data_IF_493570002015
#
_entry.id   IF_493570002015
#
_cell.length_a   1.000
_cell.length_b   1.000
_cell.length_c   1.000
_cell.angle_alpha   90.00
_cell.angle_beta   90.00
_cell.angle_gamma   90.00
#
_symmetry.space_group_name_H-M   'P 1'
#
loop_
_entity.id
_entity.type
_entity.pdbx_description
1 polymer ?
#
# COMPACT_ATOMS: atom_id res chain seq x y z
N UNK A 1 12.75 13.45 8.78
CA UNK A 1 11.85 12.53 8.70
C UNK A 1 11.72 11.18 9.32
N UNK A 2 12.28 10.19 10.31
CA UNK A 2 12.80 9.06 10.67
C UNK A 2 11.55 8.69 10.46
N UNK A 3 11.53 7.10 10.08
CA UNK A 3 10.17 6.31 9.95
C UNK A 3 10.64 5.17 10.84
N UNK A 4 10.22 5.70 12.33
CA UNK A 4 10.13 4.16 13.52
C UNK A 4 9.44 2.43 12.65
N UNK A 5 10.18 1.92 13.08
CA UNK A 5 9.91 0.68 12.57
C UNK A 5 9.57 -0.54 13.52
N UNK A 6 8.10 -0.66 13.67
CA UNK A 6 7.21 -1.53 14.41
C UNK A 6 7.34 -2.79 13.96
N UNK A 7 8.76 -3.79 14.32
CA UNK A 7 8.79 -4.69 13.94
C UNK A 7 8.17 -6.07 14.78
N UNK A 8 7.32 -5.35 15.69
CA UNK A 8 6.56 -6.70 16.55
C UNK A 8 5.75 -8.29 15.85
N UNK A 9 5.87 -8.97 16.46
CA UNK A 9 5.24 -10.00 15.10
C UNK A 9 3.50 -9.69 15.19
N UNK A 10 3.13 -9.75 14.14
CA UNK A 10 1.71 -9.84 13.81
C UNK A 10 0.90 -10.79 14.44
N UNK A 11 -0.37 -10.79 14.52
CA UNK A 11 -1.11 -12.45 15.22
C UNK A 11 -0.83 -13.26 14.40
N UNK A 12 -0.88 -14.55 15.09
CA UNK A 12 -1.01 -15.87 14.63
C UNK A 12 -1.87 -15.64 13.33
N UNK A 13 -1.43 -15.39 11.82
CA UNK A 13 -1.79 -16.11 10.80
C UNK A 13 -2.35 -14.90 9.81
N UNK A 14 -1.76 -13.45 10.86
CA UNK A 14 -1.81 -12.58 10.17
C UNK A 14 -0.56 -11.88 9.35
N UNK A 15 -0.34 -10.40 8.76
CA UNK A 15 0.75 -9.74 8.38
C UNK A 15 0.24 -8.18 8.40
N UNK A 16 1.16 -7.85 8.89
CA UNK A 16 1.23 -5.88 8.98
C UNK A 16 1.57 -4.92 7.77
N UNK A 17 0.91 -4.77 7.37
CA UNK A 17 0.96 -3.20 6.34
C UNK A 17 0.85 -2.43 7.06
N UNK A 18 1.97 -1.14 6.17
CA UNK A 18 2.05 0.49 5.81
C UNK A 18 2.28 0.75 4.56
N UNK A 19 0.82 1.33 4.64
CA UNK A 19 1.10 2.13 3.03
C UNK A 19 1.78 3.73 3.24
N UNK A 20 2.29 3.85 1.95
CA UNK A 20 3.27 5.19 1.52
C UNK A 20 2.71 6.04 0.57
N UNK A 21 2.78 7.27 0.23
CA UNK A 21 2.44 7.89 -0.79
C UNK A 21 3.50 8.94 -1.19
N UNK A 22 4.53 8.25 -2.28
CA UNK A 22 5.57 8.81 -2.46
C UNK A 22 5.09 9.89 -4.52
N UNK A 23 4.22 9.76 -4.44
CA UNK A 23 3.87 10.20 -5.60
C UNK A 23 3.43 11.91 -5.64
N UNK A 24 4.29 12.90 -6.02
CA UNK A 24 4.18 14.31 -5.79
C UNK A 24 2.97 14.95 -6.40
N UNK A 25 2.85 14.42 -6.93
CA UNK A 25 1.73 14.89 -8.41
C UNK A 25 0.05 13.94 -7.87
N UNK A 26 0.05 13.02 -7.51
CA UNK A 26 -1.05 12.67 -7.08
C UNK A 26 -2.08 13.06 -5.93
N UNK A 27 -3.30 13.18 -5.88
CA UNK A 27 -4.25 13.05 -4.93
C UNK A 27 -3.68 12.37 -3.65
N UNK A 28 -4.89 12.79 -2.68
CA UNK A 28 -5.08 11.57 -1.40
C UNK A 28 -5.39 10.35 -2.08
N UNK A 29 -4.15 9.21 -2.13
CA UNK A 29 -4.70 7.88 -2.05
C UNK A 29 -5.18 7.05 -0.80
N UNK A 30 -6.11 5.68 -1.08
CA UNK A 30 -6.19 4.74 -0.76
C UNK A 30 -5.61 3.88 -1.21
N UNK A 31 -5.54 2.82 -0.36
CA UNK A 31 -4.86 1.39 -0.36
C UNK A 31 -6.15 0.38 -0.11
N UNK A 32 -6.54 -0.55 -1.19
CA UNK A 32 -7.54 -1.35 -0.96
C UNK A 32 -7.34 -2.82 -1.12
N UNK A 33 -7.94 -3.78 -1.04
CA UNK A 33 -7.79 -5.15 -1.27
C UNK A 33 -9.01 -5.68 -2.38
N UNK A 34 -8.49 -6.39 -3.74
CA UNK A 34 -9.65 -6.96 -4.05
C UNK A 34 -10.81 -7.55 -3.53
N UNK A 35 -11.51 -7.39 -3.81
CA UNK A 35 -12.64 -8.51 -2.46
C UNK A 35 -13.04 -7.82 -1.54
N UNK A 36 -12.51 -7.01 -0.73
CA UNK A 36 -12.48 -6.40 0.29
C UNK A 36 -13.34 -5.20 0.31
N UNK A 37 -14.76 -4.73 0.62
CA UNK A 37 -15.46 -3.70 0.93
C UNK A 37 -14.76 -2.53 1.74
N UNK A 38 -13.93 -2.21 2.28
CA UNK A 38 -13.07 -1.22 3.24
C UNK A 38 -11.80 -1.17 2.83
N UNK A 39 -11.67 0.30 2.40
CA UNK A 39 -10.19 0.26 1.65
C UNK A 39 -9.23 0.04 3.19
N UNK A 40 -7.66 -0.31 3.25
CA UNK A 40 -6.88 -1.17 4.17
C UNK A 40 -6.51 0.40 4.98
N UNK A 41 -5.85 1.25 3.60
CA UNK A 41 -5.44 3.14 4.58
C UNK A 41 -6.21 3.76 3.39
N UNK A 42 -6.28 4.87 3.93
CA UNK A 42 -7.05 6.18 3.25
C UNK A 42 -6.46 7.41 3.72
N UNK A 43 -6.62 7.97 2.78
CA UNK A 43 -6.20 9.55 2.69
C UNK A 43 -4.68 9.87 3.45
N UNK A 44 -4.11 9.53 2.63
CA UNK A 44 -2.13 9.64 2.32
C UNK A 44 -1.88 10.37 0.72
N UNK A 45 -1.71 11.83 1.20
CA UNK A 45 -0.78 12.16 0.70
C UNK A 45 0.34 12.52 0.37
N UNK A 46 0.95 13.36 -0.43
CA UNK A 46 2.25 13.11 -0.76
C UNK A 46 2.96 13.11 0.53
N UNK A 47 4.11 12.13 0.91
CA UNK A 47 5.09 12.06 1.67
C UNK A 47 4.39 11.58 3.07
N UNK A 48 3.00 11.47 2.80
CA UNK A 48 2.41 10.67 4.22
C UNK A 48 2.29 9.23 3.79
N UNK A 49 2.59 8.26 5.38
CA UNK A 49 2.25 7.29 5.76
C UNK A 49 1.52 7.03 6.64
N UNK A 50 1.12 5.61 6.64
CA UNK A 50 -0.04 4.97 7.81
C UNK A 50 0.77 4.54 8.69
N UNK A 51 0.05 4.12 9.79
CA UNK A 51 0.73 3.23 10.85
C UNK A 51 0.66 1.57 10.02
N UNK A 52 1.31 0.91 10.85
CA UNK A 52 1.01 -0.49 10.61
C UNK A 52 -0.44 -1.38 10.60
N UNK A 53 -1.29 -1.24 9.41
CA UNK A 53 -2.50 -2.04 9.84
C UNK A 53 -2.38 -3.93 9.76
N UNK A 54 -3.14 -4.48 10.72
CA UNK A 54 -2.92 -5.70 10.22
C UNK A 54 -4.42 -6.45 9.29
N UNK A 55 -3.37 -7.33 8.54
CA UNK A 55 -4.92 -8.23 7.04
C UNK A 55 -4.26 -9.79 7.80
N UNK A 56 -5.00 -10.84 6.79
CA UNK A 56 -5.23 -12.15 7.08
C UNK A 56 -3.96 -12.13 6.06
N UNK A 57 -2.99 -13.29 6.33
CA UNK A 57 -2.05 -14.15 5.40
C UNK A 57 -2.97 -14.48 4.23
N UNK A 58 -2.44 -14.39 3.00
CA UNK A 58 -2.94 -14.80 1.90
C UNK A 58 -2.09 -15.22 0.51
N UNK A 59 -1.85 -16.43 -0.20
CA UNK A 59 -1.22 -16.85 -1.21
C UNK A 59 -1.11 -15.91 -2.20
N UNK A 60 -2.47 -15.37 -2.50
CA UNK A 60 -2.77 -14.10 -3.64
C UNK A 60 -3.55 -12.97 -3.16
N UNK A 61 -2.98 -11.56 -3.02
CA UNK A 61 -3.19 -10.68 -3.03
C UNK A 61 -3.27 -9.62 -3.88
N UNK A 62 -4.08 -8.83 -4.56
CA UNK A 62 -4.47 -7.64 -5.42
C UNK A 62 -4.31 -6.32 -4.74
N UNK A 63 -3.49 -5.63 -4.62
CA UNK A 63 -3.67 -4.28 -4.09
C UNK A 63 -3.69 -2.97 -4.91
N UNK A 64 -4.99 -2.29 -4.87
CA UNK A 64 -5.28 -1.47 -5.61
C UNK A 64 -4.87 0.17 -5.08
N UNK A 65 -4.30 0.95 -5.98
CA UNK A 65 -4.22 2.11 -4.93
C UNK A 65 -5.59 3.19 -5.43
N UNK A 66 -6.43 3.77 -4.82
CA UNK A 66 -7.51 4.84 -5.58
C UNK A 66 -7.37 6.01 -5.00
N UNK A 67 -7.64 6.86 -6.01
CA UNK A 67 -7.88 8.50 -5.49
C UNK A 67 -9.34 8.19 -4.44
N UNK A 68 -8.80 9.46 -3.48
CA UNK A 68 -9.46 9.25 -2.52
C UNK A 68 -10.76 9.53 -2.57
N UNK A 69 -10.91 10.60 -3.48
CA UNK A 69 -12.11 11.30 -3.29
C UNK A 69 -13.11 11.09 -4.74
N UNK A 70 -12.32 10.30 -5.57
CA UNK A 70 -13.87 9.96 -6.64
C UNK A 70 -13.28 8.27 -6.60
N UNK A 71 -12.85 7.62 -5.84
CA UNK A 71 -12.90 6.60 -5.93
C UNK A 71 -12.37 5.70 -6.98
N UNK A 72 -12.01 6.16 -7.79
CA UNK A 72 -10.91 6.52 -9.37
C UNK A 72 -9.43 5.18 -9.03
N UNK A 73 -9.54 3.91 -9.69
CA UNK A 73 -8.34 3.08 -9.11
C UNK A 73 -7.18 3.52 -10.37
N UNK A 74 -5.94 4.29 -9.70
CA UNK A 74 -4.67 5.01 -10.34
C UNK A 74 -3.99 4.28 -10.62
N UNK A 75 -3.66 3.18 -9.70
CA UNK A 75 -2.96 1.63 -10.41
C UNK A 75 -2.62 0.54 -9.39
N UNK A 76 -2.49 -0.74 -9.74
CA UNK A 76 -2.00 -1.91 -8.50
C UNK A 76 -1.46 -2.90 -8.31
N UNK A 77 -1.36 -3.74 -7.77
CA UNK A 77 0.07 -4.49 -7.98
C UNK A 77 -1.15 -5.56 -7.94
N UNK A 78 -0.98 -7.00 -8.43
CA UNK A 78 -1.53 -8.35 -8.50
C UNK A 78 -0.99 -9.65 -7.98
N UNK A 79 -1.34 -10.39 -7.30
CA UNK A 79 -0.45 -11.85 -7.85
C UNK A 79 0.38 -11.75 -6.07
N UNK A 80 0.01 -10.64 -5.44
CA UNK A 80 1.04 -10.47 -4.10
C UNK A 80 1.06 -11.53 -3.19
N UNK A 81 2.02 -12.39 -2.73
CA UNK A 81 1.47 -13.38 -1.51
C UNK A 81 2.36 -12.31 -0.51
N UNK A 82 1.34 -12.86 0.59
CA UNK A 82 1.23 -12.58 2.00
C UNK A 82 1.57 -13.50 2.98
N UNK A 83 2.69 -13.63 3.63
CA UNK A 83 3.16 -14.66 4.45
C UNK A 83 2.83 -14.01 5.64
N UNK A 84 1.80 -15.02 7.13
CA UNK A 84 1.57 -14.82 7.86
C UNK A 84 2.65 -14.27 9.08
N UNK A 85 2.91 -13.63 9.29
CA UNK A 85 4.05 -12.71 10.49
C UNK A 85 5.09 -11.99 9.67
N UNK A 86 4.70 -11.69 8.32
CA UNK A 86 5.00 -10.69 7.53
C UNK A 86 4.32 -9.32 7.50
N UNK A 87 5.83 -8.03 7.78
CA UNK A 87 5.50 -7.13 7.74
C UNK A 87 6.12 -6.62 6.34
N UNK A 88 5.13 -5.58 5.87
CA UNK A 88 5.04 -5.46 4.53
C UNK A 88 4.95 -3.18 4.56
N UNK A 89 5.92 -3.32 3.50
CA UNK A 89 5.58 -1.32 3.29
C UNK A 89 5.31 -1.46 1.95
N UNK A 90 4.11 -0.89 1.13
CA UNK A 90 3.56 -0.46 -0.12
C UNK A 90 3.67 0.78 -0.39
N UNK A 91 4.25 1.24 -1.36
CA UNK A 91 4.41 2.22 -1.91
C UNK A 91 3.77 2.93 -2.95
N UNK A 92 3.25 4.07 -3.30
CA UNK A 92 3.59 4.85 -4.53
C UNK A 92 4.36 5.27 -5.16
N UNK A 93 4.99 5.42 -6.27
CA UNK A 93 5.88 6.10 -6.81
C UNK A 93 5.64 6.32 -8.53
N UNK A 94 6.52 7.14 -8.74
CA UNK A 94 6.46 7.93 -9.99
C UNK A 94 5.27 8.97 -10.08
N UNK A 95 5.54 9.72 -11.46
CA UNK A 95 4.15 10.82 -11.53
C UNK A 95 3.20 10.55 -12.17
N UNK A 96 1.45 10.66 -11.75
CA UNK A 96 0.45 10.50 -12.29
C UNK A 96 0.53 11.08 -13.75
N UNK A 97 1.30 12.23 -14.11
CA UNK A 97 1.20 12.86 -15.41
C UNK A 97 1.95 12.11 -16.24
N UNK A 98 3.33 11.42 -15.59
CA UNK A 98 3.79 10.99 -16.93
C UNK A 98 3.32 9.25 -17.43
N UNK A 99 3.66 9.00 -18.75
CA UNK A 99 3.09 8.08 -19.36
C UNK A 99 4.50 7.51 -20.04
N UNK A 100 5.81 7.63 -19.61
CA UNK A 100 7.07 6.68 -19.84
C UNK A 100 7.59 5.63 -18.64
N UNK A 101 8.40 5.46 -18.35
CA UNK A 101 9.06 4.75 -16.99
C UNK A 101 8.57 5.34 -15.76
N UNK A 102 8.66 6.87 -15.72
CA UNK A 102 8.11 7.25 -14.55
C UNK A 102 7.13 7.31 -14.36
N UNK A 103 6.06 7.16 -14.59
CA UNK A 103 4.43 6.99 -15.04
C UNK A 103 4.29 6.35 -13.22
N UNK A 104 3.01 6.31 -12.86
CA UNK A 104 2.81 6.10 -11.20
C UNK A 104 2.53 4.43 -11.45
N UNK A 105 3.62 3.86 -10.29
CA UNK A 105 3.32 3.00 -10.04
C UNK A 105 3.32 2.70 -8.48
N UNK A 106 2.85 1.21 -7.90
CA UNK A 106 3.45 1.04 -7.09
C UNK A 106 4.42 -0.39 -6.42
N UNK A 107 4.73 -0.26 -5.28
CA UNK A 107 6.11 -1.25 -4.81
C UNK A 107 5.55 -1.72 -3.61
N UNK A 108 6.07 -2.86 -3.59
CA UNK A 108 6.24 -3.48 -2.09
C UNK A 108 7.19 -3.89 -1.34
N UNK A 109 7.69 -3.96 -0.06
CA UNK A 109 9.18 -4.80 0.44
C UNK A 109 8.48 -4.96 1.59
N UNK A 110 9.16 -6.16 1.33
CA UNK A 110 8.96 -7.31 2.78
C UNK A 110 9.98 -7.05 3.91
N UNK A 111 10.12 -6.75 4.95
CA UNK A 111 11.24 -6.51 5.99
C UNK A 111 11.69 -7.74 6.79
N UNK A 112 12.54 -7.66 7.02
CA UNK A 112 13.52 -8.90 7.47
C UNK A 112 13.73 -9.22 8.88
#
# INVERSE_FOLDING_TARGET
MFLEDDLAKPANGKAKVRFVNLSPDAPALNLSITGKETDLVTNKLFKEYSTFTEMDAAEKVTFNVKNKDTGALETSIADVKVDAGGIYTIWVKGLKSDTDSTKLGVAIFQHK
#
